data_IF_540347665568
#
_entry.id   IF_540347665568
#
_cell.length_a   1.000
_cell.length_b   1.000
_cell.length_c   1.000
_cell.angle_alpha   90.00
_cell.angle_beta   90.00
_cell.angle_gamma   90.00
#
_symmetry.space_group_name_H-M   'P 1'
#
loop_
_entity.id
_entity.type
_entity.pdbx_description
1 polymer ?
#
# COMPACT_ATOMS: atom_id res chain seq x y z
N UNK A 1 17.04 -21.83 -1.70
CA UNK A 1 16.54 -20.97 -1.58
C UNK A 1 15.05 -20.72 -2.34
N UNK A 2 13.83 -20.93 -1.58
CA UNK A 2 12.81 -21.12 -2.27
C UNK A 2 11.97 -21.33 -0.20
N UNK A 3 11.07 -20.03 -0.98
CA UNK A 3 9.86 -19.55 -1.68
C UNK A 3 9.14 -18.33 -0.85
N UNK A 4 9.32 -17.41 -1.49
CA UNK A 4 8.34 -16.50 -0.98
C UNK A 4 6.77 -16.89 -1.72
N UNK A 5 6.06 -16.97 -0.74
CA UNK A 5 4.75 -17.25 -0.75
C UNK A 5 4.07 -15.97 -1.93
N UNK A 6 3.31 -16.55 -2.23
CA UNK A 6 1.98 -15.11 -3.41
C UNK A 6 1.76 -13.84 -2.28
N UNK A 7 2.77 -13.27 -2.23
CA UNK A 7 2.64 -11.90 -2.18
C UNK A 7 1.73 -11.10 -2.51
N UNK A 8 0.08 -11.14 -2.09
CA UNK A 8 -1.31 -10.66 -2.51
C UNK A 8 -0.81 -9.28 -2.75
N UNK A 9 -0.77 -8.81 -3.97
CA UNK A 9 -0.31 -7.64 -4.88
C UNK A 9 -1.23 -7.60 -6.27
N UNK A 10 -1.69 -5.58 -5.79
CA UNK A 10 -3.28 -5.41 -6.81
C UNK A 10 -2.33 -4.04 -7.23
N UNK A 11 -2.59 -3.99 -8.81
CA UNK A 11 -1.99 -2.59 -9.21
C UNK A 11 -3.61 -1.68 -9.25
N UNK A 12 -4.04 -0.61 -8.50
CA UNK A 12 -4.92 -0.10 -8.24
C UNK A 12 -5.23 1.29 -8.80
N UNK A 13 -5.79 2.14 -9.41
CA UNK A 13 -5.50 3.58 -10.03
C UNK A 13 -6.18 4.23 -8.87
N UNK A 14 -5.67 5.74 -8.20
CA UNK A 14 -5.56 6.73 -7.64
C UNK A 14 -6.39 7.29 -8.13
N UNK A 15 -8.02 7.51 -7.48
CA UNK A 15 -9.25 7.95 -8.27
C UNK A 15 -9.10 9.51 -8.23
N UNK A 16 -8.28 9.98 -6.95
CA UNK A 16 -8.41 11.20 -5.90
C UNK A 16 -7.81 12.07 -6.60
N UNK A 17 -8.35 13.01 -7.19
CA UNK A 17 -7.74 13.99 -8.63
C UNK A 17 -6.74 14.91 -7.53
N UNK A 18 -6.15 14.78 -6.34
CA UNK A 18 -5.30 15.54 -5.90
C UNK A 18 -4.01 14.02 -5.88
N UNK A 19 -4.48 12.65 -5.36
CA UNK A 19 -3.75 11.40 -5.09
C UNK A 19 -4.19 11.55 -4.39
N UNK A 20 -3.04 10.38 -3.49
CA UNK A 20 -3.27 9.67 -2.07
C UNK A 20 -2.45 10.86 -1.58
N UNK A 21 -3.03 11.59 -0.98
CA UNK A 21 -2.39 12.77 0.13
C UNK A 21 -2.85 12.82 1.52
N UNK A 22 -1.70 12.93 2.61
CA UNK A 22 -2.33 13.12 4.20
C UNK A 22 -3.28 12.32 4.52
N UNK A 23 -4.45 13.39 4.35
CA UNK A 23 -5.65 12.19 5.25
C UNK A 23 -5.98 10.90 4.01
N UNK A 24 -6.05 10.88 2.81
CA UNK A 24 -6.59 9.59 2.25
C UNK A 24 -5.08 8.85 2.07
N UNK A 25 -3.82 8.47 2.37
CA UNK A 25 -3.09 8.44 2.90
C UNK A 25 -2.60 7.40 4.14
N UNK A 26 -3.57 8.71 4.90
CA UNK A 26 -3.70 8.22 6.90
C UNK A 26 -5.00 7.52 6.28
N UNK A 27 -5.55 7.03 5.46
CA UNK A 27 -6.88 6.11 5.71
C UNK A 27 -6.30 4.33 5.51
N UNK A 28 -5.46 4.77 4.63
CA UNK A 28 -4.85 3.42 3.83
C UNK A 28 -4.12 2.97 5.22
N UNK A 29 -3.22 3.79 6.23
CA UNK A 29 -2.36 3.40 6.94
C UNK A 29 -3.24 2.97 8.31
N UNK A 30 -4.32 3.58 8.39
CA UNK A 30 -5.01 2.84 9.84
C UNK A 30 -5.75 1.75 9.08
N UNK A 31 -6.18 1.79 7.71
CA UNK A 31 -6.83 0.31 7.64
C UNK A 31 -5.52 -0.76 7.83
N UNK A 32 -4.56 -0.61 6.96
CA UNK A 32 -3.60 -1.55 7.14
C UNK A 32 -2.88 -2.17 8.60
N UNK A 33 -3.23 -1.14 9.73
CA UNK A 33 -2.61 -1.40 10.91
C UNK A 33 -3.64 -2.42 11.33
N UNK A 34 -4.87 -2.13 10.81
CA UNK A 34 -5.99 -3.47 11.49
C UNK A 34 -5.68 -5.11 11.56
N UNK A 35 -4.52 -5.37 10.69
CA UNK A 35 -3.99 -6.45 10.12
C UNK A 35 -2.67 -6.31 10.61
N UNK A 36 -2.09 -8.01 10.91
CA UNK A 36 -0.73 -8.58 11.12
C UNK A 36 -0.04 -8.32 10.00
N UNK A 37 -0.38 -8.29 8.79
CA UNK A 37 0.49 -8.39 7.27
C UNK A 37 1.13 -6.77 6.86
N UNK A 38 2.82 -6.75 6.97
CA UNK A 38 3.00 -6.26 6.20
C UNK A 38 2.62 -5.79 4.70
N UNK A 39 2.21 -4.50 5.03
CA UNK A 39 1.58 -3.70 3.65
C UNK A 39 2.46 -2.60 3.11
N UNK A 40 2.54 -2.47 1.35
CA UNK A 40 3.47 -1.59 0.95
C UNK A 40 3.07 -1.25 -0.16
N UNK A 41 3.16 0.19 -0.16
CA UNK A 41 2.45 0.77 -1.58
C UNK A 41 3.69 1.14 -2.24
N UNK A 42 3.60 1.16 -3.62
CA UNK A 42 4.69 1.56 -4.06
C UNK A 42 4.13 2.40 -5.05
N UNK A 43 4.94 3.33 -5.86
CA UNK A 43 4.53 4.49 -6.60
C UNK A 43 5.96 4.83 -7.36
N UNK A 44 6.10 4.80 -8.66
CA UNK A 44 7.61 4.96 -9.63
C UNK A 44 8.42 5.23 -8.67
N UNK A 45 8.80 3.46 -8.44
CA UNK A 45 10.02 3.70 -8.01
C UNK A 45 10.52 3.45 -6.14
N UNK A 46 9.18 4.59 -6.00
CA UNK A 46 9.28 4.59 -4.38
C UNK A 46 8.12 3.42 -3.93
N UNK A 47 8.83 3.23 -2.69
CA UNK A 47 8.02 2.50 -1.45
C UNK A 47 7.59 2.99 -0.12
N UNK A 48 6.45 2.53 0.14
CA UNK A 48 6.49 2.91 2.09
C UNK A 48 5.19 2.35 2.69
N UNK A 49 5.55 1.93 3.37
CA UNK A 49 4.75 1.25 4.58
C UNK A 49 3.81 2.23 4.67
N UNK A 50 2.95 1.23 4.76
CA UNK A 50 1.18 1.82 4.51
C UNK A 50 0.69 2.60 6.24
#
# INVERSE_FOLDING_TARGET
MTSAAPEASARVTIVNRKGLHARASAKVAKLAAEYDAKVIVRHEGEQADA
#
